data_IF_434528454640
#
_entry.id   IF_434528454640
#
_cell.length_a   1.000
_cell.length_b   1.000
_cell.length_c   1.000
_cell.angle_alpha   90.00
_cell.angle_beta   90.00
_cell.angle_gamma   90.00
#
_symmetry.space_group_name_H-M   'P 1'
#
loop_
_entity.id
_entity.type
_entity.pdbx_description
1 polymer ?
#
# COMPACT_ATOMS: atom_id res chain seq x y z
N UNK A 1 -1.49 -13.09 -5.22
CA UNK A 1 -1.91 -14.59 -5.97
C UNK A 1 -2.82 -15.19 -4.86
N UNK A 2 -3.24 -16.66 -5.26
CA UNK A 2 -3.75 -17.58 -4.49
C UNK A 2 -3.90 -17.57 -3.01
N UNK A 3 -2.35 -17.54 -2.57
CA UNK A 3 -1.69 -17.51 -1.56
C UNK A 3 -2.40 -15.94 -0.54
N UNK A 4 -1.82 -15.09 -0.94
CA UNK A 4 -2.23 -13.68 -0.48
C UNK A 4 -3.97 -13.63 -0.18
N UNK A 5 -4.53 -13.87 -0.79
CA UNK A 5 -5.92 -14.39 -0.29
C UNK A 5 -6.49 -15.04 0.52
N UNK A 6 -5.85 -16.41 1.04
CA UNK A 6 -6.16 -17.31 2.01
C UNK A 6 -5.38 -16.76 3.11
N UNK A 7 -4.05 -16.23 3.07
CA UNK A 7 -3.63 -15.27 3.99
C UNK A 7 -4.58 -14.45 4.56
N UNK A 8 -5.03 -13.33 3.90
CA UNK A 8 -6.10 -12.11 4.30
C UNK A 8 -7.13 -12.51 4.74
N UNK A 9 -7.77 -13.59 4.65
CA UNK A 9 -9.07 -14.72 4.65
C UNK A 9 -8.99 -15.04 6.52
N UNK A 10 -7.32 -15.25 6.66
CA UNK A 10 -6.47 -15.74 8.21
C UNK A 10 -6.80 -15.19 8.93
N UNK A 11 -6.44 -13.76 8.46
CA UNK A 11 -5.96 -12.49 8.96
C UNK A 11 -7.52 -12.28 9.38
N UNK A 12 -8.57 -12.12 8.29
CA UNK A 12 -10.05 -11.08 8.66
C UNK A 12 -9.81 -11.92 10.00
N UNK A 13 -9.96 -13.18 11.02
CA UNK A 13 -10.49 -13.71 11.61
C UNK A 13 -10.21 -12.91 13.20
N UNK A 14 -8.68 -12.18 13.06
CA UNK A 14 -8.67 -11.28 14.11
C UNK A 14 -8.74 -9.58 13.97
N UNK A 15 -8.77 -9.47 12.91
CA UNK A 15 -8.70 -8.19 12.00
C UNK A 15 -10.05 -7.66 11.31
N UNK A 16 -10.48 -6.03 11.20
CA UNK A 16 -11.72 -5.78 10.40
C UNK A 16 -11.42 -5.62 9.20
N UNK A 17 -9.86 -5.19 9.04
CA UNK A 17 -9.32 -4.81 7.16
C UNK A 17 -8.09 -5.33 7.62
N UNK A 18 -7.64 -6.16 5.80
CA UNK A 18 -6.29 -6.73 5.83
C UNK A 18 -6.09 -5.86 4.71
N UNK A 19 -4.56 -5.66 4.74
CA UNK A 19 -3.61 -5.64 3.40
C UNK A 19 -2.36 -6.33 3.34
N UNK A 20 -2.32 -7.61 2.10
CA UNK A 20 -1.25 -8.01 1.70
C UNK A 20 -0.60 -7.32 0.56
N UNK A 21 0.59 -7.22 0.71
CA UNK A 21 1.13 -6.47 -0.26
C UNK A 21 2.46 -6.76 -0.83
N UNK A 22 2.40 -7.32 -2.44
CA UNK A 22 3.74 -8.24 -3.04
C UNK A 22 4.31 -7.34 -4.20
N UNK A 23 4.76 -7.95 -4.89
CA UNK A 23 5.67 -7.27 -6.50
C UNK A 23 4.59 -7.01 -7.46
N UNK A 24 3.32 -7.56 -7.29
CA UNK A 24 2.47 -8.01 -8.14
C UNK A 24 1.28 -6.88 -7.83
N UNK A 25 1.16 -6.05 -6.55
CA UNK A 25 -0.32 -5.33 -6.00
C UNK A 25 0.14 -5.84 -4.90
N UNK A 26 -1.43 -5.36 -4.55
CA UNK A 26 -2.21 -6.30 -3.09
C UNK A 26 -3.20 -6.30 -2.93
N UNK A 27 -3.54 -7.09 -2.14
CA UNK A 27 -4.96 -7.61 -2.14
C UNK A 27 -5.24 -7.07 -0.86
N UNK A 28 -6.19 -6.25 -0.92
CA UNK A 28 -6.91 -5.57 0.55
C UNK A 28 -8.57 -5.94 0.79
N UNK A 29 -8.83 -6.63 2.04
CA UNK A 29 -9.55 -7.49 2.15
C UNK A 29 -11.01 -6.88 3.04
N UNK A 30 -11.56 -7.22 3.72
CA UNK A 30 -12.26 -6.71 4.97
C UNK A 30 -13.15 -8.21 4.98
N UNK A 31 -14.57 -8.17 5.88
CA UNK A 31 -15.34 -9.35 5.92
C UNK A 31 -16.03 -9.69 4.93
N UNK A 32 -16.41 -8.36 4.38
CA UNK A 32 -17.90 -8.62 3.00
C UNK A 32 -16.98 -8.61 1.86
N UNK A 33 -15.77 -8.24 1.61
CA UNK A 33 -14.72 -8.35 0.33
C UNK A 33 -13.10 -8.48 0.00
N UNK A 34 -13.22 -9.21 -0.43
CA UNK A 34 -11.65 -8.95 -1.35
C UNK A 34 -11.18 -8.26 -2.28
N UNK A 35 -10.56 -7.49 -2.44
CA UNK A 35 -10.17 -6.73 -3.60
C UNK A 35 -8.91 -7.26 -3.88
N UNK A 36 -8.18 -7.44 -5.09
CA UNK A 36 -6.96 -7.15 -5.97
C UNK A 36 -6.65 -6.46 -6.54
N UNK A 37 -5.46 -5.12 -5.79
CA UNK A 37 -5.33 -4.33 -6.94
C UNK A 37 -3.94 -4.49 -7.36
N UNK A 38 -4.23 -4.75 -8.95
CA UNK A 38 -2.77 -4.96 -9.62
C UNK A 38 -1.55 -3.15 -9.21
N UNK A 39 0.08 -3.33 -9.03
CA UNK A 39 0.60 -2.48 -8.83
C UNK A 39 0.33 -2.42 -10.54
N UNK A 40 0.49 -0.16 -10.62
CA UNK A 40 0.12 0.24 -11.49
C UNK A 40 1.46 0.28 -12.64
N UNK A 41 2.58 0.17 -12.38
CA UNK A 41 4.11 0.31 -13.04
C UNK A 41 4.96 -1.04 -12.17
N UNK A 42 5.22 -1.17 -13.50
CA UNK A 42 6.78 -1.92 -12.65
C UNK A 42 7.95 -0.89 -12.39
N UNK A 43 7.88 -0.57 -11.37
CA UNK A 43 8.94 0.10 -10.16
C UNK A 43 10.16 0.08 -10.90
N UNK A 44 11.06 0.48 -11.16
CA UNK A 44 12.74 0.32 -11.04
C UNK A 44 13.24 0.11 -9.70
N UNK A 45 13.61 -1.13 -9.42
CA UNK A 45 14.03 -1.38 -7.62
C UNK A 45 15.60 -0.83 -7.41
N UNK A 46 15.49 0.20 -6.86
CA UNK A 46 16.67 0.54 -6.03
C UNK A 46 17.10 -0.30 -5.24
N UNK A 47 15.35 0.23 -4.55
CA UNK A 47 15.73 -0.22 -2.95
C UNK A 47 14.85 -0.08 -2.17
N UNK A 48 14.46 -1.46 -1.63
CA UNK A 48 13.15 -1.73 -1.20
C UNK A 48 12.55 -1.15 0.59
N UNK A 49 14.15 -0.67 1.05
CA UNK A 49 13.79 -0.67 2.23
C UNK A 49 12.72 0.56 2.51
N UNK A 50 11.37 0.51 3.08
CA UNK A 50 10.28 1.61 3.80
C UNK A 50 9.15 1.33 2.71
N UNK A 51 9.49 0.63 1.60
CA UNK A 51 8.44 0.62 0.96
C UNK A 51 6.80 -0.13 1.29
N UNK A 52 6.64 -1.37 2.84
CA UNK A 52 5.61 -1.01 3.09
C UNK A 52 4.89 -0.06 4.09
N UNK A 53 5.93 0.68 4.60
CA UNK A 53 5.52 1.75 5.52
C UNK A 53 5.53 2.87 4.30
N UNK A 54 6.07 2.85 3.28
CA UNK A 54 5.02 4.47 2.33
C UNK A 54 3.56 3.83 2.02
N UNK A 55 3.21 1.97 1.12
CA UNK A 55 2.40 1.79 1.26
C UNK A 55 1.20 2.05 2.41
N UNK A 56 1.59 1.85 3.48
CA UNK A 56 1.10 2.17 5.12
C UNK A 56 0.71 3.89 5.06
N UNK A 57 1.25 4.55 4.49
CA UNK A 57 1.19 5.94 4.93
C UNK A 57 0.11 6.48 3.88
N UNK A 58 0.29 5.45 2.28
CA UNK A 58 -0.08 6.50 1.02
C UNK A 58 -1.91 5.55 1.55
N UNK A 59 -1.79 4.77 2.02
CA UNK A 59 -3.27 4.11 1.71
C UNK A 59 -3.60 4.87 3.61
N UNK A 60 -3.30 4.85 4.43
CA UNK A 60 -3.83 5.66 5.47
C UNK A 60 -3.94 7.04 5.22
N UNK A 61 -3.26 8.04 4.59
CA UNK A 61 -3.67 9.33 4.25
C UNK A 61 -4.78 9.83 3.17
N UNK A 62 -4.92 8.65 2.08
CA UNK A 62 -5.89 8.59 1.76
C UNK A 62 -7.96 8.01 2.23
N UNK A 63 -7.08 7.34 3.38
CA UNK A 63 -8.44 6.93 4.08
C UNK A 63 -8.82 8.08 4.97
N UNK A 64 -7.65 8.84 5.63
CA UNK A 64 -8.34 9.71 6.82
C UNK A 64 -9.24 11.38 5.69
N UNK A 65 -8.07 11.18 4.49
CA UNK A 65 -8.79 12.73 3.98
C UNK A 65 -10.23 12.47 3.08
N UNK A 66 -10.75 11.14 3.48
CA UNK A 66 -12.05 10.68 2.00
C UNK A 66 -12.82 10.04 3.40
N UNK A 67 -12.44 10.71 4.75
CA UNK A 67 -13.22 10.23 5.92
C UNK A 67 -14.56 9.00 5.81
N UNK A 68 -13.49 8.26 5.18
CA UNK A 68 -14.46 6.83 4.71
C UNK A 68 -14.20 6.05 6.20
N UNK A 69 -14.92 6.06 7.13
CA UNK A 69 -15.61 5.43 8.17
C UNK A 69 -16.78 5.31 8.61
N UNK A 70 -17.31 3.76 7.90
CA UNK A 70 -16.91 2.89 8.11
C UNK A 70 -16.10 2.36 6.42
N UNK A 71 -15.05 1.54 6.02
CA UNK A 71 -14.21 1.90 4.97
C UNK A 71 -15.55 0.99 4.09
N UNK A 72 -16.20 1.16 3.31
CA UNK A 72 -16.98 0.93 2.20
C UNK A 72 -16.05 -0.07 0.92
N UNK A 73 -16.69 -1.14 0.47
CA UNK A 73 -16.37 -1.70 -0.86
C UNK A 73 -15.73 -1.01 -1.91
N UNK A 74 -16.20 -0.17 -2.06
CA UNK A 74 -16.36 0.74 -3.77
C UNK A 74 -14.46 1.74 -3.21
N UNK A 75 -13.98 1.54 -1.84
CA UNK A 75 -13.34 2.33 -1.42
C UNK A 75 -11.79 1.58 -1.68
N UNK A 76 -11.52 0.42 -1.39
CA UNK A 76 -10.74 -0.96 -1.61
C UNK A 76 -9.59 -0.12 -2.37
N UNK A 77 -10.04 -0.56 -3.89
CA UNK A 77 -9.64 0.03 -4.60
C UNK A 77 -8.60 1.19 -4.46
N UNK A 78 -9.24 2.13 -4.17
CA UNK A 78 -8.73 3.60 -4.25
C UNK A 78 -8.05 3.77 -3.22
N UNK A 79 -7.90 3.38 -2.24
CA UNK A 79 -7.15 3.17 -1.03
C UNK A 79 -5.80 1.97 -1.35
N UNK A 80 -5.95 1.27 -1.81
CA UNK A 80 -4.67 0.21 -2.41
C UNK A 80 -3.93 0.71 -3.69
N UNK A 81 -4.34 1.38 -4.30
CA UNK A 81 -3.92 2.11 -5.55
C UNK A 81 -3.21 3.38 -4.60
N UNK A 82 -3.85 3.99 -3.89
CA UNK A 82 -2.81 5.06 -2.77
C UNK A 82 -1.25 4.70 -2.14
N UNK A 83 -1.72 3.53 -1.88
CA UNK A 83 -0.64 2.67 -1.03
C UNK A 83 0.24 1.94 -2.30
N UNK A 84 0.19 1.73 -2.99
CA UNK A 84 0.95 1.10 -4.22
C UNK A 84 1.53 2.05 -4.73
N UNK A 85 0.81 3.37 -5.03
CA UNK A 85 1.97 4.49 -5.90
C UNK A 85 2.87 4.68 -4.89
N UNK A 86 2.55 5.02 -3.63
CA UNK A 86 4.04 5.72 -2.88
C UNK A 86 4.99 4.77 -2.43
N UNK A 87 4.68 3.42 -1.98
CA UNK A 87 5.61 2.50 -2.41
C UNK A 87 6.10 2.56 -3.89
N UNK A 88 5.51 2.10 -4.65
CA UNK A 88 6.74 2.53 -6.05
C UNK A 88 7.52 3.51 -5.78
N UNK A 89 7.17 4.66 -5.61
CA UNK A 89 8.15 5.58 -5.43
C UNK A 89 9.39 5.69 -4.63
N UNK A 90 8.88 5.26 -3.62
CA UNK A 90 9.66 4.32 -2.31
C UNK A 90 11.32 3.54 -3.09
N UNK A 91 10.21 2.36 -3.57
CA UNK A 91 10.87 1.64 -4.50
C UNK A 91 11.68 2.13 -5.37
N UNK A 92 11.60 3.12 -5.68
CA UNK A 92 12.53 3.92 -6.95
C UNK A 92 13.97 5.01 -6.88
N UNK A 93 14.15 5.15 -4.94
CA UNK A 93 14.89 5.92 -4.18
C UNK A 93 15.64 5.14 -3.26
N UNK A 94 17.09 5.09 -2.86
CA UNK A 94 17.84 4.81 -1.90
C UNK A 94 17.48 5.10 -0.41
N UNK A 95 17.02 3.95 0.29
CA UNK A 95 16.49 4.56 2.03
C UNK A 95 15.18 4.80 2.13
N UNK A 96 14.30 4.33 3.04
CA UNK A 96 13.17 4.68 3.78
C UNK A 96 12.76 5.96 3.79
N UNK A 97 14.10 7.13 3.99
CA UNK A 97 13.64 8.63 3.92
C UNK A 97 13.92 9.12 2.50
N UNK A 98 12.84 9.47 2.53
CA UNK A 98 13.39 11.49 1.30
C UNK A 98 14.94 11.56 1.56
N UNK A 99 15.70 11.96 -0.01
CA UNK A 99 16.42 12.69 0.00
C UNK A 99 16.82 14.37 1.04
N UNK A 100 17.20 14.57 1.81
CA UNK A 100 17.58 15.30 2.61
C UNK A 100 18.27 16.49 0.79
N UNK A 101 17.29 17.72 1.27
CA UNK A 101 17.69 18.79 0.57
C UNK A 101 18.86 18.98 0.06
N UNK A 102 19.91 19.35 -1.14
CA UNK A 102 21.26 19.48 -1.25
C UNK A 102 21.60 20.49 -0.16
N UNK A 103 22.33 20.83 0.62
CA UNK A 103 22.25 21.93 1.31
C UNK A 103 23.31 22.93 -0.18
N UNK A 104 22.94 24.23 -0.50
CA UNK A 104 23.51 25.36 -0.79
C UNK A 104 24.78 25.38 -0.50
N UNK A 105 25.80 25.15 -0.95
CA UNK A 105 26.95 24.86 -0.91
C UNK A 105 26.62 27.00 -0.97
N UNK A 106 27.54 27.51 -0.14
CA UNK A 106 28.04 29.13 0.15
C UNK A 106 29.00 29.08 -0.98
#
# INVERSE_FOLDING_TARGET
APDDESAARSLLRFYKGVAVTGRNGCTVATSSTVHFEPAATRARVVDATGAGDAFAAGFLAVRLRTGMLPVSVSDLPVLARAGLDLAARALSTPGARPPLPRRHSD
#
